data_IF_553230200949
#
_entry.id   IF_553230200949
#
_cell.length_a   1.000
_cell.length_b   1.000
_cell.length_c   1.000
_cell.angle_alpha   90.00
_cell.angle_beta   90.00
_cell.angle_gamma   90.00
#
_symmetry.space_group_name_H-M   'P 1'
#
loop_
_entity.id
_entity.type
_entity.pdbx_description
1 polymer ?
#
# COMPACT_ATOMS: atom_id res chain seq x y z
N UNK A 1 -16.02 -9.67 -65.75
CA UNK A 1 -14.72 -8.47 -64.98
C UNK A 1 -15.49 -7.43 -64.81
N UNK A 2 -14.80 -7.02 -63.60
CA UNK A 2 -15.18 -5.44 -62.53
C UNK A 2 -15.87 -6.16 -61.65
N UNK A 3 -15.07 -6.38 -60.64
CA UNK A 3 -14.23 -5.91 -59.32
C UNK A 3 -15.20 -5.37 -58.39
N UNK A 4 -15.23 -5.38 -57.02
CA UNK A 4 -14.95 -4.95 -56.16
C UNK A 4 -15.87 -3.89 -55.13
N UNK A 5 -16.60 -4.67 -54.01
CA UNK A 5 -16.81 -3.12 -52.61
C UNK A 5 -16.40 -4.27 -51.51
N UNK A 6 -15.31 -3.97 -50.64
CA UNK A 6 -15.11 -4.77 -49.56
C UNK A 6 -15.19 -3.45 -49.06
N UNK A 7 -16.38 -3.22 -48.03
CA UNK A 7 -16.59 -2.26 -47.05
C UNK A 7 -17.17 -2.92 -45.94
N UNK A 8 -16.95 -3.48 -45.02
CA UNK A 8 -17.34 -4.13 -43.55
C UNK A 8 -17.28 -2.87 -42.94
N UNK A 9 -18.39 -2.52 -42.30
CA UNK A 9 -18.00 -1.30 -41.52
C UNK A 9 -17.68 -1.85 -40.08
N UNK A 10 -16.97 -0.84 -39.66
CA UNK A 10 -16.33 -1.60 -38.23
C UNK A 10 -17.86 -0.94 -37.19
N UNK A 11 -18.64 -2.28 -36.85
CA UNK A 11 -19.38 -1.75 -36.23
C UNK A 11 -18.96 -0.83 -35.23
N UNK A 12 -19.74 -0.27 -34.39
CA UNK A 12 -19.72 0.03 -33.03
C UNK A 12 -18.98 -0.51 -32.11
N UNK A 13 -18.52 -0.12 -31.45
CA UNK A 13 -17.64 -0.99 -30.39
C UNK A 13 -18.90 -0.64 -29.19
N UNK A 14 -20.08 -0.77 -29.42
CA UNK A 14 -21.04 -0.93 -27.99
C UNK A 14 -20.13 -1.27 -27.16
N UNK A 15 -19.67 -0.52 -26.12
CA UNK A 15 -19.70 -0.33 -25.22
C UNK A 15 -20.86 -1.17 -24.25
N UNK A 16 -20.87 -2.33 -23.99
CA UNK A 16 -21.99 -3.15 -23.23
C UNK A 16 -21.31 -2.66 -22.11
N UNK A 17 -21.51 -1.77 -21.37
CA UNK A 17 -21.46 -1.38 -20.04
C UNK A 17 -22.79 -2.03 -19.21
N UNK A 18 -23.66 -2.33 -19.71
CA UNK A 18 -24.59 -3.07 -18.93
C UNK A 18 -23.75 -4.35 -18.71
N UNK A 19 -23.37 -5.08 -19.41
CA UNK A 19 -22.87 -6.53 -18.88
C UNK A 19 -21.57 -6.34 -18.08
N UNK A 20 -21.15 -4.97 -17.34
CA UNK A 20 -20.42 -5.36 -16.25
C UNK A 20 -20.90 -6.02 -15.01
N UNK A 21 -20.87 -7.13 -14.19
CA UNK A 21 -21.13 -7.93 -13.24
C UNK A 21 -22.02 -6.70 -11.88
N UNK A 22 -22.92 -6.38 -11.72
CA UNK A 22 -23.01 -5.38 -10.75
C UNK A 22 -22.80 -6.46 -9.07
N UNK A 23 -21.47 -6.25 -8.45
CA UNK A 23 -21.15 -6.88 -7.40
C UNK A 23 -22.06 -6.42 -5.90
N UNK A 24 -22.81 -6.87 -5.86
CA UNK A 24 -23.85 -6.83 -4.48
C UNK A 24 -22.91 -7.39 -3.39
N UNK A 25 -21.67 -6.45 -2.65
CA UNK A 25 -21.20 -7.33 -1.43
C UNK A 25 -22.26 -7.19 -0.10
N UNK A 26 -22.40 -8.35 0.36
CA UNK A 26 -23.26 -8.67 1.28
C UNK A 26 -21.87 -9.61 2.66
N UNK A 27 -21.94 -8.17 3.11
CA UNK A 27 -20.70 -8.58 4.79
C UNK A 27 -19.39 -7.76 4.05
N UNK A 28 -18.70 -8.53 5.40
CA UNK A 28 -16.74 -7.73 5.04
C UNK A 28 -15.95 -8.67 4.34
N UNK A 29 -16.58 -9.59 3.35
CA UNK A 29 -16.02 -10.48 2.63
C UNK A 29 -15.14 -9.65 1.41
N UNK A 30 -13.70 -9.52 1.38
CA UNK A 30 -12.71 -9.27 0.13
C UNK A 30 -12.89 -10.43 -0.88
N UNK A 31 -13.21 -9.68 -1.93
CA UNK A 31 -13.20 -10.72 -3.50
C UNK A 31 -12.57 -9.96 -4.32
N UNK A 32 -11.68 -11.21 -4.82
CA UNK A 32 -10.58 -10.98 -6.21
C UNK A 32 -11.86 -11.41 -7.51
N UNK A 33 -12.02 -10.01 -8.33
CA UNK A 33 -12.29 -10.53 -9.45
C UNK A 33 -11.47 -11.10 -10.75
N UNK A 34 -11.40 -12.30 -10.75
CA UNK A 34 -10.20 -12.81 -11.81
C UNK A 34 -11.51 -12.36 -13.20
N UNK A 35 -10.61 -11.98 -14.29
CA UNK A 35 -11.20 -11.42 -15.68
C UNK A 35 -10.76 -12.87 -16.32
N UNK A 36 -11.27 -13.78 -17.05
CA UNK A 36 -10.59 -14.45 -18.25
C UNK A 36 -10.74 -13.36 -19.55
N UNK A 37 -9.72 -12.75 -19.80
CA UNK A 37 -10.11 -11.71 -21.14
C UNK A 37 -10.15 -12.54 -21.96
N UNK A 38 -10.01 -14.09 -22.62
CA UNK A 38 -10.71 -14.55 -23.87
C UNK A 38 -12.19 -15.00 -23.76
N UNK A 39 -12.25 -16.01 -22.16
CA UNK A 39 -13.75 -16.22 -22.29
C UNK A 39 -14.93 -15.71 -21.41
N UNK A 40 -14.38 -14.44 -20.92
CA UNK A 40 -15.38 -13.11 -20.01
C UNK A 40 -15.67 -13.74 -19.21
N UNK A 41 -14.75 -14.78 -18.30
CA UNK A 41 -15.57 -15.74 -17.16
C UNK A 41 -15.17 -14.74 -16.02
N UNK A 42 -16.62 -14.56 -15.19
CA UNK A 42 -15.65 -14.27 -13.75
C UNK A 42 -16.23 -14.87 -12.65
N UNK A 43 -14.33 -15.42 -12.19
CA UNK A 43 -14.64 -16.18 -10.73
C UNK A 43 -14.86 -15.64 -9.69
N UNK A 44 -15.59 -15.61 -8.89
CA UNK A 44 -15.40 -15.20 -7.41
C UNK A 44 -14.56 -15.89 -6.37
N UNK A 45 -13.58 -15.15 -6.14
CA UNK A 45 -12.42 -15.77 -5.22
C UNK A 45 -13.17 -15.49 -4.13
N UNK A 46 -13.05 -16.03 -2.57
CA UNK A 46 -13.83 -16.06 -1.49
C UNK A 46 -12.35 -15.48 -1.38
N UNK A 47 -11.78 -14.42 -0.44
CA UNK A 47 -10.59 -14.05 0.46
C UNK A 47 -10.68 -15.05 1.36
N UNK A 48 -10.34 -16.35 1.28
CA UNK A 48 -10.53 -17.14 2.31
C UNK A 48 -9.66 -17.10 3.17
N UNK A 49 -9.81 -16.83 4.49
CA UNK A 49 -8.40 -16.62 5.95
C UNK A 49 -7.87 -18.03 5.66
N UNK A 50 -7.86 -19.34 4.84
CA UNK A 50 -7.23 -20.11 5.27
C UNK A 50 -6.32 -20.16 4.09
N UNK A 51 -5.34 -20.14 3.75
CA UNK A 51 -4.16 -20.74 2.10
C UNK A 51 -4.22 -21.61 2.58
N UNK A 52 -4.31 -23.01 0.82
CA UNK A 52 -4.14 -24.08 0.94
C UNK A 52 -2.88 -24.38 1.30
N UNK A 53 -3.27 -25.21 2.09
CA UNK A 53 -1.99 -26.06 2.58
C UNK A 53 -1.96 -27.57 2.23
N UNK A 54 -0.56 -28.23 2.20
CA UNK A 54 -0.39 -29.98 2.07
C UNK A 54 0.77 -29.94 3.19
N UNK A 55 0.69 -31.61 3.76
CA UNK A 55 1.45 -31.53 4.98
C UNK A 55 2.70 -32.39 4.03
N UNK A 56 2.83 -32.50 2.90
CA UNK A 56 4.18 -32.92 2.25
C UNK A 56 3.62 -32.41 0.55
N UNK A 57 5.51 -32.21 0.05
CA UNK A 57 5.51 -31.60 -1.16
C UNK A 57 4.48 -33.05 -2.14
N UNK A 58 4.25 -34.02 -2.10
CA UNK A 58 4.02 -35.19 -2.62
C UNK A 58 2.27 -34.54 -3.10
N UNK A 59 1.86 -33.89 -1.84
CA UNK A 59 0.50 -33.62 -1.87
C UNK A 59 0.19 -32.46 -2.69
N UNK A 60 1.23 -31.91 -3.13
CA UNK A 60 0.72 -30.75 -4.08
C UNK A 60 -0.10 -31.11 -5.31
N UNK A 61 -1.68 -30.41 -5.33
CA UNK A 61 -2.06 -30.97 -6.57
C UNK A 61 -1.53 -30.81 -7.99
N UNK A 62 -1.61 -32.19 -8.87
CA UNK A 62 -1.07 -31.95 -10.26
C UNK A 62 -1.85 -31.89 -11.38
N UNK A 63 -3.17 -31.37 -10.93
CA UNK A 63 -4.25 -30.70 -12.15
C UNK A 63 -4.76 -29.71 -11.55
N UNK A 64 -5.46 -28.56 -12.67
CA UNK A 64 -6.48 -27.91 -12.16
C UNK A 64 -5.80 -26.42 -11.64
N UNK A 65 -4.72 -26.47 -11.70
CA UNK A 65 -3.71 -25.06 -11.20
C UNK A 65 -3.59 -24.28 -12.06
N UNK A 66 -3.83 -22.75 -11.53
CA UNK A 66 -3.31 -21.60 -12.49
C UNK A 66 -1.71 -21.68 -12.07
N UNK A 67 -0.78 -20.36 -13.41
CA UNK A 67 0.17 -20.07 -12.92
C UNK A 67 -0.02 -18.85 -12.04
N UNK A 68 1.04 -18.83 -10.88
CA UNK A 68 1.37 -18.21 -9.89
C UNK A 68 -0.05 -18.77 -8.38
N UNK A 69 0.06 -19.70 -8.81
CA UNK A 69 -1.09 -20.62 -7.96
C UNK A 69 -0.06 -20.46 -6.16
N UNK A 70 -0.43 -20.61 -4.99
CA UNK A 70 0.52 -20.57 -4.30
C UNK A 70 -0.31 -21.34 -2.85
N UNK A 71 0.77 -22.43 -2.35
CA UNK A 71 0.37 -23.47 -1.54
C UNK A 71 1.29 -23.39 -0.76
N UNK A 72 1.15 -23.76 0.69
CA UNK A 72 2.21 -24.06 1.86
C UNK A 72 2.33 -25.78 2.03
N UNK A 73 3.52 -26.26 2.26
CA UNK A 73 4.11 -27.17 2.00
C UNK A 73 4.49 -27.33 4.08
N UNK A 74 3.76 -28.68 4.44
CA UNK A 74 4.14 -27.90 6.02
C UNK A 74 5.66 -28.69 6.57
N UNK A 75 5.67 -29.97 5.61
CA UNK A 75 6.83 -31.36 6.29
C UNK A 75 7.78 -31.48 5.25
N UNK A 76 9.19 -31.32 6.02
CA UNK A 76 10.39 -31.45 4.76
C UNK A 76 10.38 -32.51 5.08
N UNK A 77 10.28 -33.15 3.57
CA UNK A 77 10.57 -34.89 3.22
C UNK A 77 11.93 -35.33 2.46
N UNK A 78 12.24 -36.62 2.99
CA UNK A 78 13.06 -37.01 1.70
C UNK A 78 14.53 -37.20 2.61
N UNK A 79 15.24 -37.72 2.00
CA UNK A 79 16.93 -37.83 2.27
C UNK A 79 17.68 -36.91 2.16
N UNK A 80 18.62 -36.68 2.96
CA UNK A 80 19.89 -35.32 3.40
C UNK A 80 20.41 -35.47 2.03
N UNK A 81 20.49 -34.30 1.30
CA UNK A 81 20.87 -34.03 -0.06
C UNK A 81 20.06 -34.04 -1.31
N UNK A 82 18.76 -34.53 -0.93
CA UNK A 82 17.27 -34.62 -1.91
C UNK A 82 16.30 -34.16 -1.06
N UNK A 83 16.07 -33.47 -0.31
CA UNK A 83 14.85 -33.10 0.55
C UNK A 83 14.09 -32.28 -0.43
N UNK A 84 12.91 -32.77 -0.36
CA UNK A 84 11.82 -31.74 -0.46
C UNK A 84 11.11 -30.68 0.77
N UNK A 85 12.06 -29.53 0.56
CA UNK A 85 11.75 -28.70 2.12
C UNK A 85 10.42 -28.31 1.80
N UNK A 86 9.94 -27.72 3.29
CA UNK A 86 8.82 -27.16 3.67
C UNK A 86 8.64 -25.85 3.54
N UNK A 87 7.87 -25.28 3.12
CA UNK A 87 7.60 -23.69 3.23
C UNK A 87 6.53 -23.32 1.61
N UNK A 88 6.70 -21.94 1.13
CA UNK A 88 6.10 -21.45 0.24
C UNK A 88 6.19 -22.46 -1.51
N UNK A 89 5.42 -22.86 -1.90
CA UNK A 89 5.53 -23.38 -3.30
C UNK A 89 4.80 -22.31 -4.70
N UNK A 90 5.25 -22.20 -5.21
CA UNK A 90 4.49 -21.53 -6.61
C UNK A 90 3.96 -22.31 -7.76
N UNK A 91 3.15 -22.41 -8.50
CA UNK A 91 3.21 -23.40 -9.25
C UNK A 91 3.56 -22.51 -10.71
N UNK A 92 4.53 -22.84 -11.18
CA UNK A 92 4.91 -21.79 -12.62
C UNK A 92 4.17 -22.17 -14.08
N UNK A 93 2.98 -22.69 -13.73
CA UNK A 93 2.28 -23.23 -15.42
C UNK A 93 3.04 -24.97 -15.52
N UNK A 94 4.05 -25.04 -15.11
CA UNK A 94 4.31 -26.77 -15.41
C UNK A 94 4.75 -27.65 -13.70
N UNK A 95 5.36 -26.80 -13.15
CA UNK A 95 5.76 -27.52 -11.95
C UNK A 95 5.62 -26.29 -10.45
N UNK A 96 5.58 -27.23 -9.63
CA UNK A 96 5.80 -26.49 -8.57
C UNK A 96 7.30 -26.09 -8.40
N UNK A 97 7.36 -25.01 -7.85
CA UNK A 97 8.87 -23.95 -7.59
C UNK A 97 8.62 -23.56 -5.68
N UNK A 98 9.82 -24.13 -5.09
CA UNK A 98 9.26 -23.47 -3.86
C UNK A 98 9.87 -22.12 -3.97
N UNK A 99 9.49 -21.15 -3.37
CA UNK A 99 9.59 -19.33 -3.22
C UNK A 99 10.53 -19.93 -2.43
N UNK A 100 11.81 -18.73 -2.67
CA UNK A 100 13.13 -18.62 -1.71
C UNK A 100 12.50 -17.87 -0.19
N UNK A 101 13.06 -18.32 0.35
CA UNK A 101 12.72 -17.74 2.18
C UNK A 101 12.88 -16.27 2.14
N UNK A 102 13.35 -15.64 1.37
CA UNK A 102 13.33 -14.35 1.34
C UNK A 102 12.14 -13.71 0.35
N UNK A 103 11.26 -12.84 1.17
CA UNK A 103 10.45 -11.71 -0.04
C UNK A 103 11.15 -10.67 0.26
N UNK A 104 11.48 -9.92 -1.00
CA UNK A 104 11.82 -8.91 -1.62
C UNK A 104 10.72 -8.03 -1.70
N UNK A 105 10.88 -6.86 -1.22
CA UNK A 105 9.87 -5.61 -0.81
C UNK A 105 8.73 -5.33 -2.56
N UNK A 106 10.05 -5.51 -3.51
CA UNK A 106 9.52 -5.80 -4.84
C UNK A 106 8.87 -6.60 -5.62
N UNK A 107 8.66 -7.88 -4.59
CA UNK A 107 7.86 -9.25 -5.06
C UNK A 107 7.01 -9.11 -4.00
N UNK A 108 6.53 -8.42 -3.61
CA UNK A 108 5.37 -8.21 -2.21
C UNK A 108 4.26 -7.39 -2.67
N UNK A 109 3.35 -7.94 -3.52
CA UNK A 109 1.98 -7.01 -3.76
C UNK A 109 1.74 -6.19 -2.92
N UNK A 110 1.53 -4.57 -2.97
CA UNK A 110 0.81 -3.48 -1.97
C UNK A 110 -0.09 -3.41 -2.42
N UNK A 111 -0.98 -3.19 -1.72
CA UNK A 111 -1.99 -2.45 -1.34
C UNK A 111 -2.27 -1.24 -0.55
N UNK A 112 -2.81 -0.39 -1.47
CA UNK A 112 -2.67 0.78 -0.41
C UNK A 112 -4.01 2.08 -0.22
N UNK A 113 -5.29 1.22 -0.41
CA UNK A 113 -6.76 1.50 -0.48
C UNK A 113 -7.53 1.86 0.72
N UNK A 114 -6.75 1.57 1.96
CA UNK A 114 -6.97 1.67 2.93
C UNK A 114 -5.96 2.29 4.40
N UNK A 115 -4.95 2.55 3.30
CA UNK A 115 -3.54 2.84 3.94
C UNK A 115 -3.23 4.16 4.57
N UNK A 116 -4.28 5.25 3.57
CA UNK A 116 -4.10 6.65 3.60
C UNK A 116 -3.00 7.29 2.79
N UNK A 117 -1.64 6.22 2.54
CA UNK A 117 -0.69 6.52 1.62
C UNK A 117 -0.76 6.51 0.29
N UNK A 118 0.64 7.33 -0.40
CA UNK A 118 0.20 7.72 -1.65
C UNK A 118 0.90 6.53 -2.44
N UNK A 119 2.11 5.98 -1.98
CA UNK A 119 2.81 5.36 -2.11
C UNK A 119 2.28 4.00 -3.02
N UNK A 120 2.75 3.18 -4.26
CA UNK A 120 2.24 2.02 -4.71
C UNK A 120 3.04 0.87 -4.56
N UNK A 121 4.00 1.00 -3.77
CA UNK A 121 4.83 -0.32 -3.77
C UNK A 121 5.45 -0.24 -2.38
N UNK A 122 5.90 -1.37 -1.87
CA UNK A 122 6.31 -1.52 -0.08
C UNK A 122 7.20 -0.54 -0.03
N UNK A 123 8.27 -0.77 -0.91
CA UNK A 123 9.38 0.09 -0.92
C UNK A 123 9.10 1.55 -0.55
N UNK A 124 8.34 2.14 -1.57
CA UNK A 124 7.72 3.81 -1.35
C UNK A 124 6.53 3.99 -0.02
N UNK A 125 5.85 2.77 0.41
CA UNK A 125 5.30 3.09 1.29
C UNK A 125 6.05 3.33 2.86
N UNK A 126 7.03 2.29 3.05
CA UNK A 126 8.08 2.43 4.28
C UNK A 126 8.74 3.74 3.79
N UNK A 127 9.12 4.37 2.68
CA UNK A 127 9.35 5.44 2.42
C UNK A 127 9.03 6.87 3.32
N UNK A 128 7.70 7.06 2.60
CA UNK A 128 6.42 7.63 2.86
C UNK A 128 6.67 7.73 4.66
N UNK A 129 6.17 6.14 5.44
CA UNK A 129 5.71 6.68 6.65
C UNK A 129 7.21 6.89 7.49
N UNK A 130 8.65 6.83 6.98
CA UNK A 130 9.38 7.19 7.68
C UNK A 130 9.52 8.92 7.70
N UNK A 131 9.32 9.50 6.23
CA UNK A 131 8.98 10.91 6.32
C UNK A 131 7.94 11.65 7.33
N UNK A 132 7.34 10.84 7.20
CA UNK A 132 5.99 11.08 8.34
C UNK A 132 6.13 11.03 9.40
N UNK A 133 7.56 10.32 9.94
CA UNK A 133 7.19 10.20 11.20
C UNK A 133 8.97 11.34 11.60
N UNK A 134 9.06 12.06 10.67
CA UNK A 134 10.29 13.55 11.09
C UNK A 134 9.67 14.24 11.90
N UNK A 135 9.73 14.02 13.45
CA UNK A 135 10.02 15.13 14.66
C UNK A 135 10.15 16.73 14.24
N UNK A 136 9.17 17.06 13.92
CA UNK A 136 9.45 18.42 13.47
C UNK A 136 9.40 19.30 14.94
N UNK A 137 10.47 19.62 15.13
CA UNK A 137 10.62 20.63 16.80
C UNK A 137 9.55 21.81 16.80
N UNK A 138 8.99 21.33 18.29
CA UNK A 138 7.66 22.13 18.10
C UNK A 138 7.93 24.05 18.02
N UNK A 139 7.55 24.62 17.25
CA UNK A 139 7.52 26.02 16.68
C UNK A 139 6.63 26.66 17.63
N UNK A 140 7.21 27.78 18.36
CA UNK A 140 6.76 28.26 19.31
C UNK A 140 5.51 29.50 18.44
N UNK A 141 5.64 29.92 17.11
CA UNK A 141 5.62 30.91 16.75
C UNK A 141 4.38 30.03 15.62
N UNK A 142 4.37 28.82 15.42
CA UNK A 142 3.01 28.05 14.64
C UNK A 142 1.65 28.37 15.17
N UNK A 143 0.75 28.58 14.09
CA UNK A 143 -0.79 29.08 14.40
C UNK A 143 -1.49 28.02 13.98
N UNK A 144 -1.03 27.16 13.11
CA UNK A 144 -1.98 25.78 12.70
C UNK A 144 -2.38 25.05 13.39
N UNK A 145 -3.41 24.62 13.69
CA UNK A 145 -3.45 23.55 14.96
C UNK A 145 -3.75 22.30 14.32
N UNK A 146 -3.33 21.82 12.77
CA UNK A 146 -3.09 20.93 12.22
C UNK A 146 -1.28 21.15 11.65
N UNK A 147 -0.85 21.52 12.14
CA UNK A 147 0.78 21.10 12.01
C UNK A 147 1.05 20.81 12.90
N UNK A 148 1.91 19.60 12.93
CA UNK A 148 2.46 18.35 13.89
C UNK A 148 3.70 19.45 14.81
N UNK A 149 4.32 20.62 13.87
CA UNK A 149 4.85 21.42 14.97
C UNK A 149 4.01 22.16 16.23
N UNK A 150 3.01 22.15 16.01
CA UNK A 150 1.49 22.85 16.65
C UNK A 150 1.66 22.99 18.46
N UNK A 151 2.12 23.74 19.28
CA UNK A 151 2.20 23.32 20.58
C UNK A 151 0.54 23.50 21.22
N UNK A 152 -0.05 22.61 21.34
CA UNK A 152 -1.19 23.16 22.16
C UNK A 152 -1.56 23.37 23.38
N UNK A 153 -0.31 23.47 24.40
CA UNK A 153 -0.11 24.27 25.67
C UNK A 153 0.65 25.49 25.46
N UNK A 154 0.02 26.22 24.77
CA UNK A 154 1.17 27.62 24.28
C UNK A 154 0.41 28.46 25.24
N UNK A 155 1.45 28.60 26.17
CA UNK A 155 1.03 30.33 27.53
C UNK A 155 0.77 31.09 26.61
N UNK A 156 -0.10 31.47 26.67
CA UNK A 156 -0.83 33.29 26.70
C UNK A 156 -0.05 34.42 27.56
N UNK A 157 0.64 35.54 27.30
CA UNK A 157 1.02 36.69 28.00
C UNK A 157 -0.20 37.34 27.89
N UNK A 158 -0.87 37.29 29.36
CA UNK A 158 -2.00 38.24 29.41
C UNK A 158 -1.68 39.51 28.35
N UNK A 159 -2.45 40.51 27.94
CA UNK A 159 -2.12 41.91 27.75
C UNK A 159 -2.06 42.99 28.87
N UNK A 160 -2.67 42.71 29.87
CA UNK A 160 -2.17 43.20 31.24
C UNK A 160 -0.78 43.27 32.18
N UNK A 161 -0.03 41.93 31.22
CA UNK A 161 1.27 41.87 31.96
C UNK A 161 2.44 42.27 30.89
N UNK A 162 1.90 42.53 29.85
CA UNK A 162 2.33 43.30 29.12
C UNK A 162 2.80 44.90 29.42
N UNK A 163 3.86 44.98 29.61
CA UNK A 163 3.37 46.62 30.54
C UNK A 163 3.69 47.75 29.27
N UNK A 164 2.76 48.19 29.67
CA UNK A 164 2.01 49.62 28.89
C UNK A 164 3.13 50.71 28.91
N UNK A 165 4.27 50.27 29.92
CA UNK A 165 5.43 51.17 30.16
C UNK A 165 6.33 50.85 29.87
N UNK A 166 6.52 49.83 29.00
CA UNK A 166 8.13 49.29 28.91
C UNK A 166 8.90 50.36 28.29
N UNK A 167 8.61 51.42 27.65
CA UNK A 167 9.38 52.12 27.03
C UNK A 167 9.50 53.24 28.52
N UNK A 168 9.30 53.62 29.59
CA UNK A 168 9.43 53.65 30.83
C UNK A 168 10.79 53.79 31.78
N UNK A 169 11.30 52.32 31.47
CA UNK A 169 12.39 51.86 31.94
C UNK A 169 13.15 51.44 31.14
N UNK A 170 12.97 52.14 30.23
CA UNK A 170 14.95 52.53 28.77
C UNK A 170 15.09 54.26 30.13
N UNK A 171 15.85 53.97 30.43
CA UNK A 171 16.53 54.95 31.38
C UNK A 171 16.72 56.14 30.54
N UNK A 172 16.52 57.40 30.44
CA UNK A 172 16.65 57.87 29.85
C UNK A 172 18.33 58.60 29.86
N UNK A 173 18.94 58.39 30.71
CA UNK A 173 19.86 58.38 31.03
C UNK A 173 21.60 57.61 30.52
N UNK A 174 21.80 57.72 29.29
CA UNK A 174 23.14 57.45 28.55
C UNK A 174 24.10 58.53 28.34
N UNK A 175 24.03 59.36 29.41
CA UNK A 175 24.80 60.67 29.62
C UNK A 175 26.18 59.84 30.12
N UNK A 176 26.96 58.56 29.50
CA UNK A 176 28.44 58.68 29.66
C UNK A 176 29.15 59.50 29.20
N UNK A 177 29.41 60.59 29.73
CA UNK A 177 30.73 61.31 30.06
C UNK A 177 31.87 60.56 29.83
N UNK A 178 32.10 59.82 28.77
CA UNK A 178 33.90 59.42 28.93
C UNK A 178 34.52 60.33 29.20
N UNK A 179 35.48 61.01 30.04
CA UNK A 179 36.14 62.11 30.19
C UNK A 179 37.69 61.14 29.97
N UNK A 180 38.08 60.99 29.05
CA UNK A 180 39.52 60.38 28.37
C UNK A 180 40.40 62.01 29.01
#
# INVERSE_FOLDING_TARGET
MTIGAFGKSLGAVVSDDAKVPTISQTGSDHYFLVINKQNKTVKKILASSTYSEVDTFAELPSSGMITNDIIVVRTTTGVIGFRKIKGLYIYTGTAWERLSPSFHADRVFYENSSSGLSATNVNAAIDETNLNCTNIQSNWDETNTNSDSFIQNKPTVPSVFAPTDAEANVKSNWDETNTN
#
